data_IF_259679353853
#
_entry.id   IF_259679353853
#
_cell.length_a   1.000
_cell.length_b   1.000
_cell.length_c   1.000
_cell.angle_alpha   90.00
_cell.angle_beta   90.00
_cell.angle_gamma   90.00
#
_symmetry.space_group_name_H-M   'P 1'
#
loop_
_entity.id
_entity.type
_entity.pdbx_description
1 polymer ?
#
# COMPACT_ATOMS: atom_id res chain seq x y z
N UNK A 1 15.08 71.06 0.75
CA UNK A 1 15.16 69.42 0.29
C UNK A 1 15.62 68.07 0.21
N UNK A 2 15.30 67.86 1.56
CA UNK A 2 15.80 66.95 2.29
C UNK A 2 15.30 65.35 2.09
N UNK A 3 15.54 64.44 1.03
CA UNK A 3 15.01 62.95 0.96
C UNK A 3 15.75 62.06 2.03
N UNK A 4 14.37 61.46 2.64
CA UNK A 4 14.28 60.42 4.13
C UNK A 4 14.07 59.78 2.68
N UNK A 5 15.32 58.49 2.93
CA UNK A 5 15.24 57.00 2.41
C UNK A 5 14.79 55.90 3.49
N UNK A 6 13.70 55.76 3.15
CA UNK A 6 12.86 54.30 4.07
C UNK A 6 13.91 53.23 3.62
N UNK A 7 14.21 52.30 4.48
CA UNK A 7 14.58 51.22 4.33
C UNK A 7 13.74 50.45 5.22
N UNK A 8 13.14 49.32 4.24
CA UNK A 8 12.17 48.55 5.08
C UNK A 8 13.12 47.01 4.63
N UNK A 9 13.14 47.10 6.59
CA UNK A 9 13.95 45.58 7.11
C UNK A 9 12.78 43.96 6.61
N UNK A 10 13.21 43.37 5.85
CA UNK A 10 12.38 42.06 5.73
C UNK A 10 12.30 41.54 6.91
N UNK A 11 11.78 41.30 8.24
CA UNK A 11 12.27 40.37 9.13
C UNK A 11 11.52 38.82 8.42
N UNK A 12 12.34 37.89 8.06
CA UNK A 12 12.32 36.47 8.21
C UNK A 12 11.61 35.99 9.67
N UNK A 13 10.84 35.45 9.59
CA UNK A 13 9.84 34.58 10.61
C UNK A 13 10.44 33.40 10.28
N UNK A 14 11.46 32.77 10.75
CA UNK A 14 11.70 31.22 10.92
C UNK A 14 10.14 30.70 11.99
N UNK A 15 9.88 29.70 11.28
CA UNK A 15 8.68 29.03 11.81
C UNK A 15 9.73 27.90 12.70
N UNK A 16 9.48 27.59 13.99
CA UNK A 16 10.08 26.75 14.60
C UNK A 16 9.32 25.10 13.76
N UNK A 17 10.49 24.36 13.45
CA UNK A 17 10.69 22.97 13.47
C UNK A 17 10.20 22.43 14.45
N UNK A 18 8.71 22.09 14.83
CA UNK A 18 8.69 21.23 15.62
C UNK A 18 8.77 19.40 16.00
N UNK A 19 10.37 19.87 16.31
CA UNK A 19 11.12 18.03 16.42
C UNK A 19 10.05 17.49 17.65
N UNK A 20 9.14 16.69 16.88
CA UNK A 20 7.86 16.04 18.10
C UNK A 20 8.64 14.81 18.64
N UNK A 21 9.38 14.86 19.75
CA UNK A 21 10.07 13.79 20.62
C UNK A 21 9.40 12.68 20.49
N UNK A 22 9.95 11.91 19.97
CA UNK A 22 9.68 10.48 20.01
C UNK A 22 9.19 9.78 21.50
N UNK A 23 8.10 9.42 21.68
CA UNK A 23 7.72 9.00 23.22
C UNK A 23 8.29 7.44 23.18
N UNK A 24 9.66 7.23 24.17
CA UNK A 24 10.61 5.73 24.34
C UNK A 24 9.31 4.68 24.12
N UNK A 25 9.48 4.26 23.97
CA UNK A 25 9.00 2.61 24.44
C UNK A 25 8.65 2.24 25.50
N UNK A 26 8.16 1.46 26.08
CA UNK A 26 7.27 1.31 27.47
C UNK A 26 8.09 0.13 27.55
N UNK A 27 8.75 -0.78 27.19
CA UNK A 27 9.50 -2.12 26.82
C UNK A 27 11.20 -1.95 26.45
N UNK A 28 11.77 -2.66 27.38
CA UNK A 28 13.41 -2.66 26.67
C UNK A 28 13.88 -2.98 25.37
N UNK A 29 13.99 -2.97 24.40
CA UNK A 29 14.01 -3.59 23.18
C UNK A 29 14.28 -4.98 23.15
N UNK A 30 15.40 -5.62 23.98
CA UNK A 30 15.69 -6.97 23.89
C UNK A 30 14.50 -7.98 24.29
N UNK A 31 13.96 -6.80 25.43
CA UNK A 31 12.45 -8.20 26.20
C UNK A 31 11.94 -7.97 24.87
N UNK A 32 11.51 -6.90 23.94
CA UNK A 32 10.62 -6.90 22.99
C UNK A 32 10.81 -7.60 21.97
N UNK A 33 11.99 -7.89 21.50
CA UNK A 33 12.45 -8.55 20.90
C UNK A 33 11.85 -10.49 21.05
N UNK A 34 12.22 -10.85 22.52
CA UNK A 34 11.99 -11.65 23.38
C UNK A 34 10.39 -12.22 22.90
N UNK A 35 9.89 -11.02 23.18
CA UNK A 35 8.33 -11.10 23.66
C UNK A 35 7.58 -11.69 21.83
N UNK A 36 8.23 -10.78 21.45
CA UNK A 36 8.05 -10.82 19.68
C UNK A 36 8.21 -12.38 19.32
N UNK A 37 9.21 -13.11 19.62
CA UNK A 37 9.86 -14.02 18.95
C UNK A 37 8.97 -14.66 19.37
N UNK A 38 8.60 -15.46 20.67
CA UNK A 38 8.07 -16.50 21.71
C UNK A 38 6.06 -16.56 21.15
N UNK A 39 6.05 -15.38 20.82
CA UNK A 39 4.27 -15.15 20.78
C UNK A 39 4.30 -15.23 19.00
N UNK A 40 4.97 -15.34 18.21
CA UNK A 40 4.96 -15.47 16.47
C UNK A 40 5.57 -17.07 16.60
N UNK A 41 6.60 -17.79 17.49
CA UNK A 41 6.64 -19.20 17.86
C UNK A 41 5.04 -20.06 17.62
N UNK A 42 4.37 -19.59 18.60
CA UNK A 42 3.27 -20.20 19.35
C UNK A 42 2.09 -19.97 18.08
N UNK A 43 2.19 -18.16 17.72
CA UNK A 43 0.67 -18.46 16.40
C UNK A 43 1.63 -19.39 15.35
N UNK A 44 2.65 -19.26 14.82
CA UNK A 44 3.37 -20.34 13.82
C UNK A 44 2.93 -21.51 14.20
N UNK A 45 3.12 -22.26 15.47
CA UNK A 45 3.16 -23.14 16.03
C UNK A 45 1.40 -24.26 16.14
N UNK A 46 0.63 -22.81 15.80
CA UNK A 46 -0.82 -23.26 16.10
C UNK A 46 -1.35 -23.28 14.55
N UNK A 47 -0.47 -22.83 13.75
CA UNK A 47 -1.05 -22.16 12.10
C UNK A 47 -1.70 -21.10 11.84
N UNK A 48 -1.68 -20.02 12.99
CA UNK A 48 -2.40 -18.97 13.13
C UNK A 48 -1.35 -17.53 12.55
N UNK A 49 0.17 -17.76 11.64
CA UNK A 49 0.75 -17.07 11.02
C UNK A 49 1.54 -18.11 10.47
N UNK A 50 1.86 -17.45 9.00
CA UNK A 50 2.56 -18.06 8.07
C UNK A 50 3.13 -16.90 7.01
N UNK A 51 4.16 -16.22 7.33
CA UNK A 51 4.68 -15.06 6.60
C UNK A 51 6.07 -14.35 6.99
N UNK A 52 6.23 -13.42 7.50
CA UNK A 52 7.52 -12.63 7.49
C UNK A 52 7.09 -11.25 8.75
N UNK A 53 8.43 -11.06 9.52
CA UNK A 53 7.98 -10.17 10.51
C UNK A 53 9.56 -9.50 10.54
N UNK A 54 9.04 -8.11 10.45
CA UNK A 54 10.10 -7.01 10.89
C UNK A 54 9.58 -6.37 11.24
N UNK A 55 10.76 -5.65 12.50
CA UNK A 55 10.73 -4.91 13.18
C UNK A 55 12.11 -3.72 13.19
N UNK A 56 12.38 -2.78 12.32
CA UNK A 56 13.33 -1.84 12.53
C UNK A 56 13.20 -0.95 12.93
N UNK A 57 14.50 -0.44 13.16
CA UNK A 57 15.21 1.03 13.41
C UNK A 57 15.91 1.65 12.82
N UNK A 58 15.26 3.16 12.53
CA UNK A 58 16.79 3.82 11.34
C UNK A 58 16.90 3.05 10.11
N UNK A 59 15.75 2.16 9.80
CA UNK A 59 15.95 1.21 8.48
C UNK A 59 17.32 -0.09 8.53
N UNK A 60 17.15 0.20 10.01
CA UNK A 60 17.99 -1.54 10.27
C UNK A 60 16.62 -2.62 11.20
N UNK A 61 16.91 -3.93 10.92
CA UNK A 61 16.18 -4.29 11.62
C UNK A 61 16.73 -4.97 13.12
N UNK A 62 16.08 -4.63 13.88
CA UNK A 62 16.18 -5.56 15.38
C UNK A 62 15.41 -6.41 15.60
N UNK A 63 14.37 -6.96 14.79
CA UNK A 63 13.75 -8.38 14.77
C UNK A 63 13.14 -8.36 13.02
N UNK A 64 13.75 -9.63 13.01
CA UNK A 64 13.49 -10.13 11.32
C UNK A 64 13.40 -11.76 11.41
N UNK A 65 12.73 -12.49 11.26
CA UNK A 65 11.91 -13.68 11.52
C UNK A 65 11.15 -14.26 10.13
N UNK A 66 10.68 -15.32 9.87
CA UNK A 66 9.88 -16.12 8.70
C UNK A 66 9.55 -17.10 9.38
N UNK A 67 8.11 -17.52 8.72
CA UNK A 67 7.49 -18.80 9.74
C UNK A 67 6.60 -19.08 8.80
N UNK A 68 6.38 -20.70 8.61
CA UNK A 68 5.16 -20.86 8.09
C UNK A 68 6.07 -21.41 6.64
N UNK A 69 4.92 -21.62 5.28
CA UNK A 69 5.04 -22.28 4.15
C UNK A 69 5.14 -21.06 3.07
N UNK A 70 6.00 -20.79 2.18
CA UNK A 70 5.70 -20.21 1.00
C UNK A 70 4.63 -20.79 0.21
N UNK A 71 5.07 -21.98 -0.41
CA UNK A 71 4.53 -22.75 -1.45
C UNK A 71 4.34 -24.09 -0.77
N UNK A 72 2.91 -24.76 -0.08
CA UNK A 72 2.86 -25.75 0.92
C UNK A 72 3.50 -27.36 -0.15
N UNK A 73 2.67 -27.13 -1.48
CA UNK A 73 2.75 -27.74 -2.09
C UNK A 73 3.64 -28.79 -2.45
N UNK A 74 4.67 -27.63 -2.57
CA UNK A 74 6.50 -27.64 -2.99
C UNK A 74 7.12 -27.97 -1.81
N UNK A 75 6.51 -27.62 -0.66
CA UNK A 75 7.25 -27.84 0.91
C UNK A 75 8.11 -26.64 1.20
N UNK A 76 7.96 -25.75 0.57
CA UNK A 76 9.12 -24.70 0.49
C UNK A 76 8.92 -23.37 1.79
N UNK A 77 9.84 -23.59 2.45
CA UNK A 77 9.13 -22.26 3.71
C UNK A 77 9.40 -20.67 3.39
N UNK A 78 8.90 -19.98 3.85
CA UNK A 78 9.29 -18.91 3.86
C UNK A 78 10.31 -18.11 4.43
N UNK A 79 11.25 -17.72 3.70
CA UNK A 79 12.49 -16.93 4.22
C UNK A 79 12.19 -15.39 4.17
N UNK A 80 13.24 -14.94 5.25
CA UNK A 80 13.08 -13.01 5.32
C UNK A 80 13.33 -12.42 3.98
N UNK A 81 13.57 -13.07 2.85
CA UNK A 81 13.76 -12.80 1.41
C UNK A 81 12.29 -13.22 0.51
N UNK A 82 11.57 -13.64 1.49
CA UNK A 82 9.67 -14.48 0.47
C UNK A 82 9.58 -13.18 -0.10
N UNK A 83 9.25 -12.78 -1.62
CA UNK A 83 7.91 -11.59 -1.81
C UNK A 83 6.31 -12.48 -1.37
N UNK A 84 5.67 -10.92 -0.91
CA UNK A 84 4.31 -11.34 -0.83
C UNK A 84 3.48 -10.53 -1.27
N UNK A 85 2.42 -11.00 -1.91
CA UNK A 85 1.44 -9.97 -2.29
C UNK A 85 0.89 -8.81 -1.40
N UNK A 86 0.96 -7.64 -1.59
CA UNK A 86 0.57 -6.41 -0.90
C UNK A 86 -0.74 -5.89 -0.72
N UNK A 87 -1.57 -6.40 -1.21
CA UNK A 87 -3.22 -5.98 -1.25
C UNK A 87 -3.31 -4.82 -1.50
N UNK A 88 -3.83 -4.15 -1.04
CA UNK A 88 -4.11 -2.44 -0.94
C UNK A 88 -2.78 -1.58 -0.79
N UNK A 89 -1.95 -2.37 0.07
CA UNK A 89 -0.34 -1.32 0.12
C UNK A 89 0.00 -1.25 -1.00
N UNK A 90 0.15 -1.37 -2.06
CA UNK A 90 -0.12 -0.64 -3.48
C UNK A 90 -0.63 0.58 -3.46
N UNK A 91 -1.63 0.87 -3.24
CA UNK A 91 -2.48 2.29 -2.94
C UNK A 91 -1.36 3.24 -2.57
N UNK A 92 -0.29 3.44 -1.78
CA UNK A 92 -0.06 4.10 -1.25
C UNK A 92 1.41 4.72 -2.56
N UNK A 93 1.79 3.74 -3.30
CA UNK A 93 2.37 3.89 -4.56
C UNK A 93 1.83 4.59 -5.40
N UNK A 94 0.33 4.63 -5.59
CA UNK A 94 -0.18 5.04 -6.66
C UNK A 94 -0.64 6.77 -6.37
N UNK A 95 -0.76 6.64 -4.48
CA UNK A 95 -0.82 7.78 -3.99
C UNK A 95 0.61 8.95 -4.58
N UNK A 96 1.51 8.06 -4.10
CA UNK A 96 3.11 9.01 -4.64
C UNK A 96 2.75 9.21 -5.91
N UNK A 97 2.78 8.62 -6.66
CA UNK A 97 2.74 8.51 -8.18
C UNK A 97 1.67 9.54 -9.12
N UNK A 98 0.60 10.18 -7.89
CA UNK A 98 -0.42 11.31 -8.38
C UNK A 98 0.12 12.50 -7.54
N UNK A 99 0.66 12.20 -6.39
CA UNK A 99 1.44 13.70 -6.15
C UNK A 99 2.44 13.88 -6.53
N UNK A 100 3.55 13.47 -7.14
CA UNK A 100 4.92 13.86 -8.06
C UNK A 100 4.11 14.15 -9.03
N UNK A 101 2.94 13.51 -9.97
CA UNK A 101 2.64 14.64 -11.22
C UNK A 101 1.86 15.90 -10.60
N UNK A 102 1.03 15.97 -9.86
CA UNK A 102 0.71 17.18 -9.01
C UNK A 102 1.87 18.47 -9.11
N UNK A 103 3.27 18.07 -8.29
CA UNK A 103 4.07 18.24 -7.61
C UNK A 103 4.79 19.01 -8.88
N UNK A 104 4.38 18.32 -9.79
CA UNK A 104 5.44 18.58 -11.26
C UNK A 104 4.39 19.53 -12.08
N UNK A 105 3.07 19.72 -11.55
CA UNK A 105 2.06 20.90 -12.28
C UNK A 105 1.09 20.30 -13.20
N UNK A 106 0.98 18.81 -13.48
CA UNK A 106 0.78 18.13 -14.34
C UNK A 106 -0.94 17.98 -14.25
N UNK A 107 -0.94 17.94 -12.77
CA UNK A 107 -2.50 17.59 -12.30
C UNK A 107 -2.86 18.96 -11.14
N UNK A 108 -3.46 19.15 -11.36
CA UNK A 108 -4.76 19.79 -10.06
C UNK A 108 -5.43 18.82 -9.14
N UNK A 109 -4.88 18.17 -7.78
CA UNK A 109 -5.92 17.74 -6.99
C UNK A 109 -7.59 18.13 -7.00
N UNK A 110 -7.72 19.00 -7.19
CA UNK A 110 -9.30 19.82 -7.31
C UNK A 110 -10.12 19.67 -8.56
N UNK A 111 -9.21 19.89 -9.54
CA UNK A 111 -9.77 19.51 -11.06
C UNK A 111 -10.34 18.32 -10.69
N UNK A 112 -11.47 18.18 -12.15
CA UNK A 112 -12.82 17.09 -12.09
C UNK A 112 -11.84 16.41 -12.72
N UNK A 113 -12.25 14.64 -13.02
CA UNK A 113 -11.46 13.83 -13.83
C UNK A 113 -11.64 14.62 -15.59
N UNK A 114 -12.57 14.87 -15.89
CA UNK A 114 -13.31 15.29 -17.18
C UNK A 114 -11.99 16.42 -18.00
N UNK A 115 -11.24 17.22 -17.12
CA UNK A 115 -10.04 17.88 -17.34
C UNK A 115 -8.87 17.24 -17.63
N UNK A 116 -8.77 15.94 -17.38
CA UNK A 116 -7.39 15.28 -17.67
C UNK A 116 -7.57 14.12 -18.60
N UNK A 117 -9.09 13.89 -18.45
CA UNK A 117 -9.83 12.85 -19.24
C UNK A 117 -11.05 12.75 -20.14
N UNK A 118 -10.92 14.02 -20.69
CA UNK A 118 -12.14 14.21 -21.51
C UNK A 118 -13.39 13.44 -21.93
N UNK A 119 -12.93 12.53 -22.49
CA UNK A 119 -13.13 11.04 -23.25
C UNK A 119 -13.33 9.98 -22.15
N UNK A 120 -13.61 9.91 -21.00
CA UNK A 120 -13.60 9.47 -20.01
C UNK A 120 -15.46 8.54 -20.53
N UNK A 121 -15.27 7.50 -20.49
CA UNK A 121 -16.51 6.75 -20.97
C UNK A 121 -17.74 6.76 -19.98
N UNK A 122 -17.49 7.45 -18.73
CA UNK A 122 -18.78 7.91 -18.16
C UNK A 122 -18.67 9.30 -17.60
N UNK A 123 -19.07 10.29 -18.55
CA UNK A 123 -19.28 11.36 -18.82
C UNK A 123 -19.52 12.30 -17.50
N UNK A 124 -20.46 11.74 -16.97
CA UNK A 124 -21.15 12.39 -15.59
C UNK A 124 -19.84 11.95 -14.53
N UNK A 125 -19.69 10.98 -14.59
CA UNK A 125 -18.45 10.55 -13.23
C UNK A 125 -17.45 11.48 -13.43
N UNK A 126 -17.42 12.03 -14.83
CA UNK A 126 -15.67 12.31 -15.60
C UNK A 126 -16.15 13.81 -14.51
N UNK A 127 -17.44 14.78 -15.07
CA UNK A 127 -17.56 16.07 -14.58
C UNK A 127 -17.93 15.96 -13.02
N UNK A 128 -18.36 15.21 -12.41
CA UNK A 128 -18.17 15.60 -10.83
C UNK A 128 -17.58 14.88 -10.38
N UNK A 129 -16.66 14.10 -10.30
CA UNK A 129 -15.42 13.54 -9.34
C UNK A 129 -14.19 14.07 -9.35
N UNK A 130 -13.33 15.00 -8.39
CA UNK A 130 -12.11 15.06 -8.65
C UNK A 130 -10.95 14.43 -8.23
N UNK A 131 -9.72 14.68 -8.58
CA UNK A 131 -8.89 13.96 -8.04
C UNK A 131 -8.41 13.35 -7.02
N UNK A 132 -8.60 14.68 -5.93
CA UNK A 132 -8.89 14.76 -4.49
C UNK A 132 -9.59 13.60 -4.02
N UNK A 133 -10.91 13.55 -4.49
CA UNK A 133 -11.84 12.75 -4.05
C UNK A 133 -12.04 11.22 -4.31
N UNK A 134 -11.01 11.08 -5.58
CA UNK A 134 -10.84 8.96 -5.65
C UNK A 134 -9.43 9.39 -4.74
N UNK A 135 -8.65 10.15 -4.77
CA UNK A 135 -7.44 9.62 -3.36
C UNK A 135 -8.17 9.71 -2.17
N UNK A 136 -9.06 10.03 -1.90
CA UNK A 136 -9.75 10.18 -0.37
C UNK A 136 -11.13 9.32 -0.07
N UNK A 137 -11.43 8.37 -1.26
CA UNK A 137 -12.19 7.21 -1.19
C UNK A 137 -13.42 8.14 -1.50
N UNK A 138 -13.39 9.03 -1.71
CA UNK A 138 -15.12 10.09 -1.07
C UNK A 138 -15.88 10.10 -3.06
N UNK A 139 -14.90 9.78 -4.20
CA UNK A 139 -15.90 9.54 -5.28
C UNK A 139 -17.01 8.94 -5.88
N UNK A 140 -17.57 8.31 -4.62
CA UNK A 140 -19.16 7.63 -4.93
C UNK A 140 -18.46 6.55 -6.17
N UNK A 141 -17.69 6.36 -6.69
CA UNK A 141 -17.21 5.47 -8.07
C UNK A 141 -17.18 3.57 -7.26
N UNK A 142 -18.26 3.36 -7.85
CA UNK A 142 -18.41 1.45 -6.98
C UNK A 142 -17.87 0.60 -7.70
N UNK A 143 -18.31 -0.53 -7.62
CA UNK A 143 -17.86 -1.78 -9.14
C UNK A 143 -17.17 -2.73 -8.02
N UNK A 144 -17.40 -3.81 -8.69
CA UNK A 144 -16.33 -5.10 -8.55
C UNK A 144 -15.17 -5.39 -9.25
N UNK A 145 -13.82 -4.68 -9.23
CA UNK A 145 -13.00 -4.64 -9.79
C UNK A 145 -12.39 -6.42 -9.43
N UNK A 146 -12.71 -7.60 -8.83
CA UNK A 146 -12.39 -9.07 -8.81
C UNK A 146 -13.30 -9.90 -9.39
N UNK A 147 -14.34 -8.93 -9.75
CA UNK A 147 -15.03 -10.17 -10.79
C UNK A 147 -14.59 -10.57 -12.51
N UNK A 148 -14.85 -11.63 -12.63
CA UNK A 148 -14.16 -11.76 -14.62
C UNK A 148 -14.85 -11.23 -15.10
N UNK A 149 -14.02 -10.73 -16.41
CA UNK A 149 -14.89 -10.06 -16.89
C UNK A 149 -15.79 -10.72 -17.93
N UNK A 150 -16.83 -10.17 -18.42
CA UNK A 150 -17.82 -11.06 -19.60
C UNK A 150 -17.49 -11.83 -20.47
N UNK A 151 -17.83 -12.86 -20.23
CA UNK A 151 -17.10 -14.17 -20.89
C UNK A 151 -15.52 -14.67 -21.26
N UNK A 152 -14.97 -14.11 -20.23
CA UNK A 152 -13.31 -14.05 -19.94
C UNK A 152 -13.30 -14.78 -18.10
N UNK A 153 -12.07 -14.75 -18.22
CA UNK A 153 -11.36 -15.04 -16.66
C UNK A 153 -10.77 -13.71 -16.36
N UNK A 154 -10.79 -13.80 -14.60
CA UNK A 154 -9.93 -12.87 -14.08
C UNK A 154 -8.64 -12.83 -14.37
N UNK A 155 -7.71 -14.15 -14.94
CA UNK A 155 -6.65 -13.92 -15.19
C UNK A 155 -6.23 -13.56 -16.69
N UNK A 156 -7.22 -12.78 -17.67
CA UNK A 156 -7.28 -12.15 -18.76
C UNK A 156 -7.23 -10.61 -18.19
N UNK A 157 -7.55 -9.99 -16.52
CA UNK A 157 -6.89 -8.77 -16.50
C UNK A 157 -5.67 -8.65 -16.19
N UNK A 158 -4.66 -8.06 -16.82
CA UNK A 158 -2.84 -7.83 -16.65
C UNK A 158 -3.44 -6.56 -16.75
N UNK A 159 -3.77 -5.15 -16.90
CA UNK A 159 -3.21 -3.95 -17.11
C UNK A 159 -4.69 -2.97 -16.00
N UNK A 160 -4.15 -1.61 -15.85
CA UNK A 160 -5.12 -0.50 -15.18
C UNK A 160 -6.45 -1.02 -16.52
N UNK A 161 -6.54 -0.49 -17.33
CA UNK A 161 -7.52 -0.61 -18.86
C UNK A 161 -8.38 -1.65 -18.38
N UNK A 162 -7.82 -2.57 -18.13
CA UNK A 162 -8.57 -4.30 -18.43
C UNK A 162 -9.96 -4.52 -17.27
N UNK A 163 -9.39 -3.36 -16.20
CA UNK A 163 -10.16 -3.00 -14.91
C UNK A 163 -11.21 -2.42 -15.27
N UNK A 164 -11.14 -1.69 -16.35
CA UNK A 164 -12.36 -0.71 -17.11
C UNK A 164 -13.96 -0.82 -17.08
N UNK A 165 -13.62 -1.62 -18.11
CA UNK A 165 -14.91 -2.48 -18.04
C UNK A 165 -15.64 -3.12 -17.01
N UNK A 166 -14.94 -3.45 -15.60
CA UNK A 166 -15.74 -4.36 -14.16
C UNK A 166 -16.55 -2.97 -13.94
N UNK A 167 -16.41 -1.62 -13.93
CA UNK A 167 -17.47 -0.72 -13.14
C UNK A 167 -17.43 0.68 -13.57
N UNK A 168 -17.60 0.87 -15.03
CA UNK A 168 -17.25 2.05 -15.65
C UNK A 168 -18.55 2.34 -15.69
N UNK A 169 -19.57 1.59 -16.14
CA UNK A 169 -20.96 1.64 -16.34
C UNK A 169 -22.01 2.03 -15.43
N UNK A 170 -20.93 1.54 -13.85
CA UNK A 170 -21.58 1.46 -12.63
C UNK A 170 -21.96 3.27 -12.54
N UNK A 171 -23.35 3.47 -12.23
CA UNK A 171 -23.73 4.65 -11.41
C UNK A 171 -22.94 5.19 -10.10
N UNK A 172 -22.90 6.21 -9.98
CA UNK A 172 -22.53 6.52 -8.84
C UNK A 172 -23.26 6.25 -7.51
N UNK A 173 -22.67 5.66 -6.61
CA UNK A 173 -23.15 5.21 -5.24
C UNK A 173 -23.88 5.98 -4.07
N UNK A 174 -23.09 7.53 -4.44
CA UNK A 174 -23.50 8.62 -3.57
C UNK A 174 -22.79 9.71 -4.04
N UNK A 175 -23.30 11.00 -3.90
CA UNK A 175 -22.96 12.45 -4.35
C UNK A 175 -21.41 12.47 -3.87
N UNK A 176 -20.49 12.54 -5.25
CA UNK A 176 -19.12 12.99 -4.54
C UNK A 176 -18.19 14.09 -3.31
N UNK A 177 -18.07 13.87 -2.88
CA UNK A 177 -17.55 14.16 -1.27
C UNK A 177 -18.10 14.77 -0.27
N UNK A 178 -19.75 13.97 0.00
CA UNK A 178 -20.83 13.55 0.59
C UNK A 178 -20.39 12.88 1.88
N UNK A 179 -19.59 11.70 1.35
CA UNK A 179 -18.81 10.86 2.40
C UNK A 179 -18.03 9.78 1.67
N UNK A 180 -17.13 8.97 3.08
CA UNK A 180 -16.39 8.00 2.17
C UNK A 180 -16.54 6.75 2.32
N UNK A 181 -16.36 6.16 1.44
CA UNK A 181 -16.56 4.73 1.01
C UNK A 181 -15.17 4.14 0.42
N UNK A 182 -14.80 3.26 1.14
CA UNK A 182 -13.56 2.30 0.25
C UNK A 182 -13.72 1.87 -1.24
N UNK A 183 -12.80 2.39 -2.36
CA UNK A 183 -13.02 2.24 -3.33
C UNK A 183 -11.84 1.59 -4.45
N UNK A 184 -11.90 0.79 -4.98
CA UNK A 184 -10.57 -0.05 -5.59
C UNK A 184 -10.78 0.41 -7.25
N UNK A 185 -12.20 0.34 -7.41
CA UNK A 185 -12.45 1.31 -8.94
C UNK A 185 -11.65 2.69 -9.11
N UNK A 186 -12.13 3.40 -8.20
CA UNK A 186 -11.34 5.04 -8.09
C UNK A 186 -9.91 4.59 -8.05
N UNK A 187 -9.11 3.69 -7.57
CA UNK A 187 -7.74 3.79 -7.62
C UNK A 187 -7.30 3.08 -8.90
N UNK A 188 -7.79 2.22 -9.86
CA UNK A 188 -7.67 1.91 -10.85
C UNK A 188 -7.64 3.18 -11.82
N UNK A 189 -8.55 3.90 -11.75
CA UNK A 189 -8.63 5.06 -12.48
C UNK A 189 -7.24 6.34 -12.77
N UNK A 190 -6.89 6.42 -11.02
CA UNK A 190 -5.91 6.94 -10.67
C UNK A 190 -4.51 6.39 -11.33
N UNK A 191 -4.49 5.19 -11.37
CA UNK A 191 -3.28 4.93 -11.96
C UNK A 191 -3.68 4.51 -13.51
N UNK A 192 -4.32 4.64 -13.97
CA UNK A 192 -4.51 5.15 -16.05
C UNK A 192 -4.48 6.88 -15.61
N UNK A 193 -4.94 7.49 -15.18
CA UNK A 193 -4.51 8.83 -15.03
C UNK A 193 -2.84 9.02 -14.81
N UNK A 194 -2.34 8.30 -14.01
CA UNK A 194 -0.92 7.98 -14.32
C UNK A 194 -0.10 8.09 -15.53
N UNK A 195 -0.71 7.09 -16.09
CA UNK A 195 -0.40 6.44 -17.72
C UNK A 195 -0.53 7.85 -18.47
N UNK A 196 -2.02 8.39 -18.31
CA UNK A 196 -2.38 9.28 -19.46
C UNK A 196 -1.40 10.55 -19.33
N UNK A 197 -0.91 11.14 -18.31
CA UNK A 197 -0.46 11.92 -18.14
C UNK A 197 1.23 12.44 -17.94
N UNK A 198 1.68 10.98 -17.67
CA UNK A 198 3.09 10.69 -17.53
C UNK A 198 3.67 10.23 -19.26
N UNK A 199 2.81 9.45 -19.61
CA UNK A 199 3.16 8.83 -21.10
C UNK A 199 3.90 7.59 -21.16
N UNK A 200 3.79 7.27 -19.60
CA UNK A 200 4.41 5.75 -19.06
C UNK A 200 3.21 4.71 -18.78
N UNK A 201 3.55 3.74 -19.11
CA UNK A 201 3.10 2.55 -18.23
C UNK A 201 3.08 2.63 -17.15
N UNK A 202 1.83 2.53 -16.48
CA UNK A 202 1.92 2.82 -14.81
C UNK A 202 2.78 1.97 -14.15
N UNK A 203 3.07 0.47 -14.23
CA UNK A 203 4.03 -0.03 -13.73
C UNK A 203 5.60 -0.06 -14.02
N UNK A 204 5.83 0.81 -14.99
CA UNK A 204 7.13 1.17 -15.71
C UNK A 204 7.12 2.42 -14.55
N UNK A 205 6.11 3.56 -14.55
CA UNK A 205 6.45 4.53 -13.85
C UNK A 205 6.50 4.40 -12.40
N UNK A 206 5.98 4.03 -11.40
CA UNK A 206 6.21 3.15 -10.70
C UNK A 206 7.31 2.89 -10.00
N UNK A 207 7.70 1.85 -11.18
CA UNK A 207 9.40 1.02 -10.61
C UNK A 207 10.23 2.34 -10.73
N UNK A 208 9.86 3.44 -11.59
CA UNK A 208 11.58 4.46 -11.96
C UNK A 208 11.14 5.33 -11.14
N UNK A 209 10.21 6.01 -10.57
CA UNK A 209 9.92 6.74 -9.65
C UNK A 209 9.19 6.98 -8.45
N UNK A 210 9.06 5.96 -7.98
CA UNK A 210 9.21 4.74 -6.08
C UNK A 210 10.10 3.92 -6.13
N UNK A 211 9.83 2.84 -6.57
CA UNK A 211 10.87 1.49 -6.37
C UNK A 211 12.15 2.08 -6.72
N UNK A 212 12.85 2.18 -7.51
CA UNK A 212 13.92 2.45 -7.56
C UNK A 212 14.55 4.32 -7.44
N UNK A 213 14.12 4.80 -6.89
CA UNK A 213 14.15 6.10 -6.03
C UNK A 213 14.41 5.38 -4.32
N UNK A 214 13.46 4.46 -3.62
CA UNK A 214 13.52 3.98 -2.55
C UNK A 214 14.41 2.82 -1.92
N UNK A 215 15.04 2.02 -3.07
CA UNK A 215 15.97 1.10 -3.35
C UNK A 215 15.34 -0.70 -3.02
N UNK A 216 13.91 -0.13 -3.47
CA UNK A 216 13.10 -1.62 -3.79
C UNK A 216 13.46 -2.31 -4.52
N UNK A 217 14.02 -3.45 -4.92
CA UNK A 217 14.76 -3.88 -5.84
C UNK A 217 14.40 -5.33 -6.30
N UNK A 218 13.17 -5.72 -5.39
CA UNK A 218 12.23 -6.95 -5.49
C UNK A 218 11.05 -6.88 -4.92
N UNK A 219 9.97 -5.51 -5.59
CA UNK A 219 8.88 -5.18 -4.97
C UNK A 219 8.46 -5.08 -6.75
N UNK A 220 7.18 -5.68 -7.58
CA UNK A 220 6.65 -5.62 -8.84
C UNK A 220 5.62 -5.64 -8.87
N UNK A 221 4.67 -5.90 -9.60
CA UNK A 221 3.06 -5.66 -10.00
C UNK A 221 3.88 -7.28 -11.34
N UNK A 222 4.13 -8.16 -10.59
CA UNK A 222 4.13 -9.64 -11.30
C UNK A 222 3.23 -10.32 -11.79
N UNK A 223 3.22 -10.72 -12.99
CA UNK A 223 1.97 -11.81 -13.72
C UNK A 223 2.09 -12.90 -12.46
N UNK A 224 0.71 -13.33 -13.11
CA UNK A 224 0.27 -14.50 -11.46
C UNK A 224 0.74 -15.79 -12.57
N UNK A 225 1.30 -16.11 -13.19
CA UNK A 225 1.42 -16.67 -14.43
C UNK A 225 3.03 -16.85 -14.35
N UNK A 226 4.08 -16.34 -13.76
CA UNK A 226 5.28 -16.02 -14.22
C UNK A 226 5.77 -14.72 -12.72
N UNK A 227 5.02 -15.43 -11.39
CA UNK A 227 5.77 -15.33 -9.96
C UNK A 227 7.33 -15.39 -9.78
N UNK A 228 8.24 -14.87 -9.34
CA UNK A 228 9.37 -15.31 -9.36
C UNK A 228 9.55 -16.37 -8.09
N UNK A 229 10.65 -17.14 -8.66
CA UNK A 229 11.03 -18.41 -7.94
C UNK A 229 10.51 -18.33 -6.07
N UNK A 230 11.03 -17.36 -5.54
CA UNK A 230 11.26 -16.91 -4.32
C UNK A 230 9.72 -16.09 -3.64
N UNK A 231 8.68 -16.24 -4.36
CA UNK A 231 6.99 -15.44 -3.64
C UNK A 231 6.21 -16.47 -2.90
N UNK A 232 5.55 -15.88 -2.52
CA UNK A 232 4.50 -17.34 -1.59
C UNK A 232 3.13 -17.08 -2.00
N UNK A 233 2.72 -17.87 -2.37
CA UNK A 233 1.29 -18.30 -2.31
C UNK A 233 0.61 -18.19 -1.83
N UNK A 234 -0.61 -17.80 -1.74
CA UNK A 234 -1.35 -17.11 -0.90
C UNK A 234 -2.63 -18.38 -0.51
N UNK A 235 -3.20 -18.79 1.13
CA UNK A 235 -3.61 -19.84 1.21
C UNK A 235 -5.03 -19.28 1.59
N UNK A 236 -6.19 -19.69 1.59
CA UNK A 236 -7.28 -18.97 2.16
C UNK A 236 -7.92 -20.16 2.58
N UNK A 237 -8.90 -20.24 3.46
CA UNK A 237 -10.10 -20.96 4.25
C UNK A 237 -11.51 -20.44 3.50
N UNK A 238 -11.38 -19.79 2.51
CA UNK A 238 -12.85 -18.82 1.96
C UNK A 238 -13.40 -18.08 2.94
N UNK A 239 -14.84 -17.77 2.48
CA UNK A 239 -15.40 -16.18 3.14
C UNK A 239 -16.80 -17.27 3.41
N UNK A 240 -17.14 -17.49 4.68
CA UNK A 240 -18.07 -18.70 5.18
C UNK A 240 -18.25 -18.49 6.62
N UNK A 241 -19.53 -19.01 7.30
CA UNK A 241 -19.51 -19.63 8.60
C UNK A 241 -19.20 -20.84 8.77
N UNK A 242 -18.59 -21.24 7.96
CA UNK A 242 -18.04 -22.94 8.33
C UNK A 242 -16.83 -22.99 7.22
N UNK A 243 -15.68 -22.25 7.85
CA UNK A 243 -14.10 -22.29 6.72
C UNK A 243 -13.94 -23.51 6.28
N UNK A 244 -13.33 -23.72 5.49
CA UNK A 244 -12.75 -24.87 4.32
C UNK A 244 -11.34 -25.45 4.98
N UNK A 245 -10.48 -26.31 4.56
CA UNK A 245 -9.86 -26.54 4.46
C UNK A 245 -9.09 -25.18 3.65
N UNK A 246 -7.69 -25.00 4.03
CA UNK A 246 -6.85 -23.81 3.40
C UNK A 246 -6.26 -24.67 1.99
N UNK A 247 -7.02 -23.95 1.05
CA UNK A 247 -6.32 -23.86 -0.21
C UNK A 247 -6.03 -22.91 -1.00
N UNK A 248 -4.27 -23.02 -1.74
CA UNK A 248 -4.40 -21.92 -2.65
C UNK A 248 -5.21 -20.80 -3.32
N UNK A 249 -4.82 -19.27 -3.54
CA UNK A 249 -5.75 -18.71 -3.77
C UNK A 249 -5.71 -17.84 -5.37
N UNK A 250 -4.89 -18.97 -5.95
CA UNK A 250 -4.38 -18.69 -7.38
C UNK A 250 -5.62 -18.41 -7.90
N UNK A 251 -7.08 -18.94 -8.17
CA UNK A 251 -7.84 -19.09 -9.04
C UNK A 251 -8.72 -17.33 -8.82
N UNK A 252 -8.49 -17.19 -7.78
CA UNK A 252 -8.95 -15.91 -7.32
C UNK A 252 -8.40 -14.16 -7.65
N UNK A 253 -6.92 -14.92 -8.11
CA UNK A 253 -5.91 -13.16 -8.54
C UNK A 253 -6.53 -13.46 -10.01
N UNK A 254 -6.15 -11.91 -10.27
CA UNK A 254 -6.26 -11.29 -11.86
C UNK A 254 -5.00 -11.70 -12.00
N UNK A 255 -4.72 -11.90 -13.84
CA UNK A 255 -3.62 -12.65 -13.94
C UNK A 255 -2.42 -11.56 -13.73
N UNK A 256 -2.56 -9.97 -13.56
CA UNK A 256 -1.66 -8.91 -12.92
C UNK A 256 -1.99 -8.05 -11.76
N UNK A 257 -1.85 -7.65 -10.61
CA UNK A 257 -2.54 -6.49 -9.89
C UNK A 257 -2.56 -5.36 -10.67
N UNK A 258 -3.38 -4.43 -10.33
CA UNK A 258 -3.76 -3.20 -10.67
C UNK A 258 -2.90 -2.02 -9.55
N UNK A 259 -2.88 -0.75 -9.67
CA UNK A 259 -3.12 0.29 -9.40
C UNK A 259 -3.94 0.66 -7.89
N UNK A 260 -4.66 -0.37 -7.78
CA UNK A 260 -5.62 -0.66 -6.76
C UNK A 260 -4.59 -1.57 -5.66
N UNK A 261 -3.70 -2.48 -6.20
CA UNK A 261 -3.35 -3.76 -5.34
C UNK A 261 -3.02 -4.95 -6.09
N UNK A 262 -2.29 -5.94 -5.29
CA UNK A 262 -1.91 -7.09 -6.08
C UNK A 262 -0.46 -7.17 -6.30
N UNK A 263 0.29 -6.09 -5.86
CA UNK A 263 1.75 -6.40 -6.33
C UNK A 263 2.33 -6.72 -4.91
N UNK A 264 3.58 -7.32 -5.45
CA UNK A 264 4.30 -8.14 -4.50
C UNK A 264 5.78 -6.96 -4.28
N UNK A 265 6.36 -7.73 -2.84
CA UNK A 265 7.31 -6.92 -2.13
C UNK A 265 7.38 -7.86 -1.23
N UNK A 266 8.90 -7.59 -0.75
CA UNK A 266 9.30 -8.19 0.94
C UNK A 266 9.58 -7.28 1.75
N UNK A 267 9.43 -7.66 2.75
CA UNK A 267 9.76 -6.98 4.05
C UNK A 267 10.66 -5.86 4.09
N UNK A 268 12.09 -6.02 3.66
CA UNK A 268 12.82 -5.23 3.12
C UNK A 268 12.90 -3.82 2.60
N UNK A 269 12.50 -4.64 1.38
CA UNK A 269 11.68 -3.44 0.15
C UNK A 269 11.44 -2.36 0.83
N UNK A 270 9.86 -2.88 1.84
CA UNK A 270 9.16 -2.26 2.71
C UNK A 270 9.45 -1.06 3.41
N UNK A 271 10.81 -1.64 4.24
CA UNK A 271 11.44 -1.26 5.19
C UNK A 271 12.31 0.18 4.31
N UNK A 272 12.95 -0.25 3.52
CA UNK A 272 13.51 0.92 2.66
C UNK A 272 12.72 1.88 2.00
N UNK A 273 11.33 1.74 1.81
CA UNK A 273 10.32 2.68 1.59
C UNK A 273 9.91 3.24 2.80
N UNK A 274 9.76 3.16 3.47
CA UNK A 274 9.59 4.20 5.05
C UNK A 274 10.82 4.74 5.25
N UNK A 275 12.21 4.44 4.97
CA UNK A 275 13.62 5.08 5.13
C UNK A 275 13.31 5.94 4.29
N UNK A 276 12.95 5.80 3.13
CA UNK A 276 13.62 6.47 2.01
C UNK A 276 12.52 8.25 1.59
N UNK A 277 11.22 7.33 2.11
CA UNK A 277 10.11 8.64 3.02
C UNK A 277 10.57 9.47 3.44
N UNK A 278 11.41 9.26 4.77
CA UNK A 278 12.14 9.86 6.05
C UNK A 278 13.33 10.55 5.33
N UNK A 279 13.93 10.03 4.33
CA UNK A 279 15.31 11.34 3.88
C UNK A 279 14.30 11.35 2.35
N UNK A 280 13.54 11.75 2.29
CA UNK A 280 13.02 12.92 0.97
C UNK A 280 13.18 12.05 -0.91
N UNK A 281 13.77 11.11 -0.49
CA UNK A 281 14.42 10.09 -1.83
C UNK A 281 13.06 10.14 -2.44
N UNK A 282 11.87 9.53 -1.91
CA UNK A 282 10.61 9.88 -2.94
C UNK A 282 9.99 11.05 -3.02
N UNK A 283 9.93 11.88 -3.87
CA UNK A 283 8.57 12.93 -3.92
C UNK A 283 7.36 12.72 -3.64
N UNK A 284 6.70 13.26 -3.10
CA UNK A 284 5.15 12.90 -3.28
C UNK A 284 4.83 12.14 -2.29
N UNK A 285 5.72 11.56 -1.65
CA UNK A 285 5.63 10.33 -0.69
C UNK A 285 4.39 10.37 0.35
N UNK A 286 3.73 10.02 1.24
CA UNK A 286 3.26 10.35 2.52
C UNK A 286 3.94 11.06 3.37
N UNK A 287 3.37 11.44 4.26
CA UNK A 287 4.73 12.10 5.59
C UNK A 287 4.57 11.14 6.47
N UNK A 288 5.88 11.00 7.56
CA UNK A 288 6.13 10.35 8.32
C UNK A 288 4.96 9.64 9.32
N UNK A 289 5.17 8.75 9.28
CA UNK A 289 4.22 8.15 10.87
C UNK A 289 2.95 7.19 9.74
N UNK A 290 3.08 6.96 8.60
CA UNK A 290 2.35 6.26 7.86
C UNK A 290 1.78 4.86 7.89
N UNK A 291 0.71 4.51 7.95
CA UNK A 291 0.23 3.08 8.49
C UNK A 291 -0.60 2.42 6.98
N UNK A 292 -0.51 1.49 6.51
CA UNK A 292 -0.99 0.90 5.85
C UNK A 292 -1.23 -1.04 5.50
N UNK A 293 -2.43 -1.25 5.08
CA UNK A 293 -2.36 -2.37 5.53
C UNK A 293 -3.00 -2.82 3.82
N UNK A 294 -3.02 -4.22 3.81
CA UNK A 294 -4.16 -4.57 2.50
C UNK A 294 -4.25 -6.25 2.80
N UNK A 295 -5.34 -6.49 1.89
CA UNK A 295 -5.81 -7.84 2.92
C UNK A 295 -6.61 -7.84 1.35
N UNK A 296 -6.57 -9.77 0.99
CA UNK A 296 -7.96 -10.26 0.41
C UNK A 296 -7.62 -12.20 0.79
N UNK A 297 -8.39 -12.44 0.15
CA UNK A 297 -8.07 -14.24 0.73
C UNK A 297 -6.95 -14.67 0.41
N UNK A 298 -6.44 -15.27 1.37
CA UNK A 298 -4.76 -15.53 1.39
C UNK A 298 -3.64 -14.63 1.23
N UNK A 299 -3.64 -13.50 1.14
CA UNK A 299 -3.01 -12.19 1.19
C UNK A 299 -3.66 -11.31 2.57
N UNK A 300 -2.15 -10.89 3.59
CA UNK A 300 -2.54 -10.39 4.70
C UNK A 300 -1.68 -9.22 4.24
N UNK A 301 -1.05 -7.80 4.74
CA UNK A 301 0.10 -7.38 5.06
C UNK A 301 -0.08 -6.09 5.58
N UNK A 302 0.54 -5.54 6.58
CA UNK A 302 0.85 -4.50 7.34
C UNK A 302 2.06 -3.81 7.27
N UNK A 303 2.46 -2.56 7.17
CA UNK A 303 3.42 -1.62 7.15
C UNK A 303 3.03 -0.58 7.87
N UNK A 304 4.01 0.17 8.93
CA UNK A 304 3.90 1.31 9.87
C UNK A 304 5.16 1.75 9.92
N UNK A 305 4.99 3.23 9.41
CA UNK A 305 6.28 3.75 10.42
C UNK A 305 5.98 4.81 11.03
N UNK A 306 6.93 5.52 11.96
CA UNK A 306 7.27 6.20 13.06
C UNK A 306 6.21 5.72 14.10
N UNK A 307 6.38 4.54 14.59
CA UNK A 307 6.17 3.70 15.80
C UNK A 307 6.84 4.41 17.15
N UNK A 308 6.26 4.45 18.77
CA UNK A 308 6.93 4.47 19.41
C UNK A 308 8.36 3.98 19.79
N UNK A 309 9.24 4.91 19.95
CA UNK A 309 10.88 4.19 19.67
C UNK A 309 11.57 4.44 18.72
N UNK A 310 11.04 5.08 17.90
CA UNK A 310 11.30 5.35 15.99
C UNK A 310 11.47 4.05 15.51
N UNK A 311 10.33 3.42 15.86
CA UNK A 311 10.29 1.89 15.15
C UNK A 311 9.34 1.65 13.84
N UNK A 312 10.12 1.17 12.50
CA UNK A 312 9.28 0.47 11.38
C UNK A 312 9.00 -0.60 11.69
N UNK A 313 7.36 -1.29 11.67
CA UNK A 313 6.72 -2.29 11.62
C UNK A 313 6.39 -3.18 10.18
N UNK A 314 6.74 -3.92 9.94
CA UNK A 314 6.63 -4.39 8.24
C UNK A 314 6.02 -5.60 9.00
N UNK A 315 4.17 -6.14 8.96
CA UNK A 315 4.04 -7.86 8.65
C UNK A 315 3.53 -8.31 7.12
N UNK A 316 4.08 -9.26 6.90
CA UNK A 316 3.71 -9.97 5.63
C UNK A 316 3.24 -11.39 5.91
N UNK A 317 1.78 -11.68 5.37
CA UNK A 317 1.46 -13.24 5.42
C UNK A 317 0.90 -13.83 4.37
N UNK A 318 0.98 -14.83 4.39
CA UNK A 318 0.39 -15.57 3.06
C UNK A 318 -0.84 -16.31 3.20
N UNK A 319 -1.74 -15.54 4.67
CA UNK A 319 -2.82 -16.53 5.42
C UNK A 319 -3.73 -15.81 5.16
N UNK A 320 -5.24 -15.71 5.37
CA UNK A 320 -6.89 -14.63 4.74
C UNK A 320 -6.19 -13.71 6.37
N UNK A 321 -6.78 -12.27 5.47
CA UNK A 321 -7.02 -11.05 7.29
C UNK A 321 -7.79 -11.95 8.28
N UNK A 322 -7.34 -11.11 9.52
CA UNK A 322 -6.85 -9.71 9.82
C UNK A 322 -5.59 -10.66 10.41
N UNK A 323 -4.84 -11.80 10.07
CA UNK A 323 -3.31 -12.13 10.68
C UNK A 323 -2.61 -11.05 10.97
N UNK A 324 -1.96 -10.58 9.67
CA UNK A 324 -1.28 -9.65 9.90
C UNK A 324 -1.32 -8.52 11.29
N UNK A 325 -2.64 -7.85 10.53
CA UNK A 325 -3.15 -7.06 11.70
C UNK A 325 -3.43 -7.37 13.16
N UNK A 326 -3.06 -8.74 13.29
CA UNK A 326 -3.48 -9.11 14.89
C UNK A 326 -2.07 -8.56 15.21
N UNK A 327 -0.86 -9.50 14.79
CA UNK A 327 0.73 -9.12 14.86
C UNK A 327 0.97 -7.93 14.90
N UNK A 328 0.46 -6.74 14.06
CA UNK A 328 0.72 -5.93 14.30
C UNK A 328 0.10 -4.94 15.59
N UNK A 329 -1.36 -5.59 16.32
CA UNK A 329 -2.09 -4.44 17.01
C UNK A 329 -0.82 -5.22 18.67
N UNK A 330 -0.39 -6.35 18.57
CA UNK A 330 0.12 -7.02 19.50
C UNK A 330 1.88 -6.45 20.03
N UNK A 331 2.18 -6.07 18.79
CA UNK A 331 3.33 -5.23 18.86
C UNK A 331 3.15 -3.82 18.98
N UNK A 332 2.19 -3.08 18.70
CA UNK A 332 1.96 -2.00 19.27
C UNK A 332 1.42 -1.82 20.53
N UNK A 333 0.75 -2.55 21.00
CA UNK A 333 0.65 -2.57 22.51
C UNK A 333 1.91 -2.86 23.15
N UNK A 334 2.90 -3.66 23.23
CA UNK A 334 4.29 -3.68 23.80
C UNK A 334 5.18 -2.60 23.68
N UNK A 335 4.75 -1.46 22.43
CA UNK A 335 5.52 -0.32 21.84
C UNK A 335 4.73 0.92 22.97
N UNK A 336 3.33 0.81 23.69
CA UNK A 336 2.97 1.64 24.10
C UNK A 336 2.20 2.47 22.84
N UNK A 337 1.83 1.73 21.56
CA UNK A 337 1.48 2.89 20.50
C UNK A 337 -0.15 2.41 21.49
N UNK A 338 -0.92 3.63 21.34
CA UNK A 338 -2.48 3.84 20.87
C UNK A 338 -2.86 3.34 20.07
N UNK A 339 -4.20 2.72 19.76
CA UNK A 339 -4.80 2.24 18.44
C UNK A 339 -5.68 3.86 18.68
N UNK A 340 -5.26 4.61 17.26
CA UNK A 340 -5.99 5.58 16.84
C UNK A 340 -6.70 5.21 15.76
#
# INVERSE_FOLDING_TARGET
MTRLSFVLAAACLAAPVVVRAQQPSTVPETELVARMGAALDSLAAAGEFSGVVVLARGGQPVFQHAYGMADRAARRANTVETAFNLGSINKVFTQVAIRQLANAGKLSLDSTLATYWPDYPNAEVARRVTIRQLLQHRSGIGGNIFAAPAGGSRHDVRHNRDYLQLFVNEPLRFEPGTRQQYSNAGYVVLGMLVERLSGEDYYDYVRRHVYEPAGMTRTAAWAADSLPPNTALGYTRGEGQEPGPARANTELLPGRGSSAGGGYSTAADLVRFLQALREGKVPGGPPPGIGAAGGAPGINALMEGDLPGGYDLVVMTNLDPPAAERVGRMIRGWLGATDN
#
